data_IF_074923248940
#
_entry.id   IF_074923248940
#
_cell.length_a   1.000
_cell.length_b   1.000
_cell.length_c   1.000
_cell.angle_alpha   90.00
_cell.angle_beta   90.00
_cell.angle_gamma   90.00
#
_symmetry.space_group_name_H-M   'P 1'
#
loop_
_entity.id
_entity.type
_entity.pdbx_description
1 polymer ?
#
# COMPACT_ATOMS: atom_id res chain seq x y z
N UNK A 1 3.38 -28.76 -5.75
CA UNK A 1 2.82 -29.31 -5.02
C UNK A 1 1.35 -29.58 -5.83
N UNK A 2 0.83 -30.80 -5.31
CA UNK A 2 -0.89 -31.39 -6.17
C UNK A 2 -1.57 -31.13 -4.21
N UNK A 3 -2.25 -29.99 -4.37
CA UNK A 3 -3.27 -29.83 -3.24
C UNK A 3 -4.87 -30.95 -3.30
N UNK A 4 -4.98 -31.52 -3.90
CA UNK A 4 -6.40 -31.82 -4.05
C UNK A 4 -5.79 -33.11 -3.25
N UNK A 5 -6.95 -33.65 -1.93
CA UNK A 5 -6.99 -34.35 -0.68
C UNK A 5 -5.62 -33.79 0.14
N UNK A 6 -5.28 -33.11 0.18
CA UNK A 6 -4.42 -32.55 0.73
C UNK A 6 -4.94 -31.68 2.30
N UNK A 7 -4.39 -32.19 3.41
CA UNK A 7 -5.00 -31.76 4.90
C UNK A 7 -4.37 -30.13 4.72
N UNK A 8 -5.02 -29.06 5.04
CA UNK A 8 -3.92 -27.80 4.88
C UNK A 8 -4.28 -27.08 6.52
N UNK A 9 -3.79 -26.77 7.17
CA UNK A 9 -4.12 -25.57 8.22
C UNK A 9 -3.83 -24.50 7.67
N UNK A 10 -5.33 -23.78 7.42
CA UNK A 10 -5.03 -22.34 7.95
C UNK A 10 -4.85 -21.39 9.06
N UNK A 11 -3.97 -20.80 9.49
CA UNK A 11 -3.82 -20.36 10.40
C UNK A 11 -3.79 -18.90 10.37
N UNK A 12 -4.65 -18.17 10.61
CA UNK A 12 -5.41 -17.03 11.05
C UNK A 12 -6.58 -16.88 10.21
N UNK A 13 -7.98 -16.36 10.80
CA UNK A 13 -9.31 -16.26 11.00
C UNK A 13 -9.27 -15.08 9.85
N UNK A 14 -8.87 -14.01 9.52
CA UNK A 14 -8.76 -12.80 8.76
C UNK A 14 -9.39 -12.93 7.32
N UNK A 15 -9.36 -11.72 6.76
CA UNK A 15 -9.45 -11.76 5.79
C UNK A 15 -9.10 -12.69 4.52
N UNK A 16 -7.56 -12.60 4.62
CA UNK A 16 -6.34 -13.39 3.84
C UNK A 16 -6.74 -14.72 4.06
N UNK A 17 -6.95 -15.37 5.50
CA UNK A 17 -7.01 -16.67 6.02
C UNK A 17 -8.32 -17.13 5.31
N UNK A 18 -9.35 -17.01 5.11
CA UNK A 18 -10.86 -16.77 4.87
C UNK A 18 -10.30 -17.31 3.42
N UNK A 19 -10.02 -16.29 2.47
CA UNK A 19 -9.52 -16.70 0.88
C UNK A 19 -8.81 -17.37 0.58
N UNK A 20 -7.65 -18.14 1.34
CA UNK A 20 -6.73 -18.91 1.28
C UNK A 20 -8.12 -20.70 1.93
N UNK A 21 -8.72 -20.31 2.85
CA UNK A 21 -9.65 -21.80 2.99
C UNK A 21 -10.25 -21.95 1.72
N UNK A 22 -11.17 -20.56 0.98
CA UNK A 22 -11.95 -20.87 -0.10
C UNK A 22 -11.24 -21.27 -1.18
N UNK A 23 -9.74 -20.77 -1.83
CA UNK A 23 -8.66 -21.29 -2.73
C UNK A 23 -8.73 -22.46 -2.59
N UNK A 24 -8.38 -23.09 -1.21
CA UNK A 24 -7.60 -24.39 -0.88
C UNK A 24 -9.32 -25.78 -1.07
N UNK A 25 -10.32 -25.18 -0.75
CA UNK A 25 -12.04 -25.60 -1.37
C UNK A 25 -11.94 -26.03 -2.64
N UNK A 26 -11.74 -24.95 -3.40
CA UNK A 26 -12.13 -25.08 -4.69
C UNK A 26 -10.95 -25.79 -5.64
N UNK A 27 -9.62 -26.10 -4.80
CA UNK A 27 -8.36 -26.90 -5.53
C UNK A 27 -8.75 -28.07 -4.90
N UNK A 28 -9.75 -28.80 -4.14
CA UNK A 28 -9.99 -29.95 -3.42
C UNK A 28 -9.17 -30.53 -2.31
N UNK A 29 -8.70 -29.49 -1.85
CA UNK A 29 -7.56 -29.61 -0.76
C UNK A 29 -9.42 -29.79 0.23
N UNK A 30 -8.77 -30.60 1.62
CA UNK A 30 -9.03 -29.80 2.81
C UNK A 30 -9.01 -28.86 4.02
N UNK A 31 -9.23 -27.77 3.96
CA UNK A 31 -8.72 -26.55 4.68
C UNK A 31 -9.41 -26.84 6.08
N UNK A 32 -8.39 -26.64 7.03
CA UNK A 32 -9.00 -26.38 8.47
C UNK A 32 -8.36 -25.55 8.69
N UNK A 33 -9.25 -24.40 9.50
CA UNK A 33 -9.29 -23.03 10.33
C UNK A 33 -8.24 -22.95 11.68
N UNK A 34 -7.35 -21.95 11.97
CA UNK A 34 -7.14 -22.61 13.22
C UNK A 34 -6.21 -20.81 13.72
N UNK A 35 -7.34 -20.16 14.95
CA UNK A 35 -7.09 -18.85 15.19
C UNK A 35 -6.48 -19.27 16.94
N UNK A 36 -5.64 -18.34 17.11
CA UNK A 36 -4.83 -18.37 18.53
C UNK A 36 -6.14 -17.44 19.34
N UNK A 37 -6.81 -17.02 18.56
CA UNK A 37 -7.74 -16.16 19.80
C UNK A 37 -8.86 -17.51 20.72
N UNK A 38 -9.30 -17.81 21.59
CA UNK A 38 -10.02 -18.85 22.00
C UNK A 38 -11.29 -18.00 22.60
N UNK A 39 -11.63 -16.94 21.98
CA UNK A 39 -12.76 -16.00 22.29
C UNK A 39 -13.51 -15.55 20.85
N UNK A 40 -12.85 -16.62 19.57
CA UNK A 40 -13.08 -16.62 18.11
C UNK A 40 -14.21 -17.17 18.14
N UNK A 41 -15.68 -16.36 17.96
CA UNK A 41 -16.63 -17.01 17.19
C UNK A 41 -16.41 -17.48 15.95
N UNK A 42 -16.79 -19.32 15.94
CA UNK A 42 -16.24 -20.13 14.95
C UNK A 42 -17.52 -20.02 13.88
N UNK A 43 -18.63 -19.69 14.30
CA UNK A 43 -19.50 -19.92 13.31
C UNK A 43 -20.19 -18.97 12.47
N UNK A 44 -19.54 -17.34 13.06
CA UNK A 44 -19.35 -16.07 11.98
C UNK A 44 -18.24 -16.79 11.49
N UNK A 45 -16.88 -17.17 11.71
CA UNK A 45 -15.71 -17.61 10.55
C UNK A 45 -16.56 -18.75 9.46
N UNK A 46 -17.39 -19.89 10.17
CA UNK A 46 -17.81 -20.70 8.90
C UNK A 46 -18.71 -20.20 8.16
N UNK A 47 -19.47 -19.37 8.26
CA UNK A 47 -20.91 -18.59 7.15
C UNK A 47 -19.78 -17.60 6.20
N UNK A 48 -18.69 -17.34 6.55
CA UNK A 48 -17.69 -16.44 6.00
C UNK A 48 -17.02 -17.36 4.60
N UNK A 49 -17.04 -18.54 4.65
CA UNK A 49 -16.38 -19.08 3.93
C UNK A 49 -17.39 -20.12 3.09
N UNK A 50 -17.44 -19.63 1.75
CA UNK A 50 -18.59 -20.31 1.20
C UNK A 50 -18.06 -21.55 -0.20
N UNK A 51 -17.21 -21.63 -0.08
CA UNK A 51 -16.91 -22.68 -0.92
C UNK A 51 -16.26 -24.45 -0.32
N UNK A 52 -16.09 -24.43 0.81
CA UNK A 52 -15.97 -25.20 1.80
C UNK A 52 -16.99 -26.08 2.19
N UNK A 53 -17.71 -27.12 1.90
CA UNK A 53 -18.39 -27.46 2.94
C UNK A 53 -18.20 -28.61 4.04
N UNK A 54 -18.47 -28.41 5.39
CA UNK A 54 -18.05 -28.90 6.33
C UNK A 54 -16.42 -28.42 6.99
N UNK A 55 -16.18 -27.01 6.94
CA UNK A 55 -14.91 -26.68 7.46
C UNK A 55 -14.44 -26.80 8.77
N UNK A 56 -13.87 -27.34 9.42
CA UNK A 56 -13.35 -27.58 11.04
C UNK A 56 -12.89 -26.04 11.05
N UNK A 57 -13.43 -25.30 12.06
CA UNK A 57 -12.51 -23.80 12.76
C UNK A 57 -12.38 -24.44 14.56
N UNK A 58 -10.90 -24.35 14.45
CA UNK A 58 -10.02 -24.06 15.80
C UNK A 58 -9.84 -23.11 16.27
N UNK A 59 -10.29 -22.72 18.04
CA UNK A 59 -9.62 -21.37 18.34
C UNK A 59 -9.39 -21.96 19.51
N UNK A 60 -8.30 -20.86 20.11
CA UNK A 60 -7.19 -20.91 21.01
C UNK A 60 -6.26 -22.14 21.16
N UNK A 61 -6.86 -23.44 21.11
CA UNK A 61 -6.27 -24.82 20.77
C UNK A 61 -6.35 -25.47 19.55
N UNK A 62 -5.68 -26.18 19.39
CA UNK A 62 -5.19 -27.27 18.17
C UNK A 62 -4.76 -28.36 18.33
N UNK A 63 -6.03 -29.27 18.51
CA UNK A 63 -5.58 -30.85 18.91
C UNK A 63 -4.51 -31.23 18.38
N UNK A 64 -3.91 -32.32 19.12
CA UNK A 64 -2.65 -32.82 18.48
C UNK A 64 -3.14 -34.31 17.53
N UNK A 65 -3.96 -34.53 17.33
CA UNK A 65 -4.54 -35.15 16.33
C UNK A 65 -5.23 -34.67 15.07
N UNK A 66 -5.37 -33.41 14.99
CA UNK A 66 -5.38 -32.42 13.85
C UNK A 66 -3.97 -32.17 13.35
N UNK A 67 -3.35 -31.91 13.93
CA UNK A 67 -1.44 -31.58 13.79
C UNK A 67 -0.90 -32.97 12.89
N UNK A 68 -1.15 -34.22 13.86
CA UNK A 68 -0.59 -34.59 12.83
C UNK A 68 -0.82 -35.24 11.73
N UNK A 69 -1.93 -34.77 11.54
CA UNK A 69 -2.70 -35.31 10.21
C UNK A 69 -2.08 -34.23 8.88
N UNK A 70 -1.97 -33.07 9.37
CA UNK A 70 -1.17 -31.69 8.55
C UNK A 70 -0.20 -32.39 7.37
N UNK A 71 -0.39 -32.04 5.80
CA UNK A 71 0.40 -32.25 5.19
C UNK A 71 0.60 -30.45 4.68
N UNK A 72 0.06 -29.50 4.67
CA UNK A 72 0.54 -28.24 4.83
C UNK A 72 0.03 -27.43 5.60
N UNK A 73 0.65 -26.07 6.16
CA UNK A 73 0.18 -25.06 6.59
C UNK A 73 0.55 -23.91 6.05
N UNK A 74 -0.74 -23.01 5.56
CA UNK A 74 -0.77 -21.59 5.53
C UNK A 74 -1.02 -20.82 6.33
N UNK A 75 0.10 -19.72 6.62
CA UNK A 75 -0.31 -18.49 8.06
C UNK A 75 -0.52 -17.32 7.09
N UNK A 76 -1.76 -17.19 7.27
CA UNK A 76 -2.25 -15.51 7.41
C UNK A 76 -0.85 -14.69 7.75
N UNK A 77 -0.82 -13.67 7.03
CA UNK A 77 0.43 -12.60 7.65
C UNK A 77 -0.11 -11.72 8.74
N UNK A 78 -0.89 -12.08 9.45
CA UNK A 78 -0.68 -11.13 10.61
C UNK A 78 -0.59 -12.07 12.08
N UNK A 79 -0.02 -13.43 11.60
CA UNK A 79 0.43 -14.64 12.14
C UNK A 79 2.02 -14.53 12.01
N UNK A 80 2.35 -14.38 13.52
CA UNK A 80 4.07 -14.20 13.69
C UNK A 80 4.81 -15.55 13.06
N UNK A 81 6.00 -15.55 12.23
CA UNK A 81 6.74 -16.72 12.32
C UNK A 81 7.04 -17.24 13.07
N UNK A 82 7.62 -16.46 14.27
CA UNK A 82 7.85 -16.72 15.32
C UNK A 82 7.68 -17.81 16.50
N UNK A 83 6.29 -17.05 16.27
CA UNK A 83 5.55 -17.74 18.01
C UNK A 83 5.80 -19.64 17.90
N UNK A 84 5.82 -19.94 19.20
CA UNK A 84 5.68 -21.58 19.17
C UNK A 84 5.21 -22.35 18.34
N UNK A 85 4.11 -22.17 18.00
CA UNK A 85 3.23 -23.10 17.40
C UNK A 85 3.95 -22.73 16.12
N UNK A 86 3.95 -22.03 15.67
CA UNK A 86 4.19 -21.71 13.95
C UNK A 86 5.44 -22.52 14.07
N UNK A 87 6.89 -22.19 14.85
CA UNK A 87 7.88 -23.29 15.01
C UNK A 87 8.01 -24.24 14.55
N UNK A 88 6.98 -25.02 15.79
CA UNK A 88 6.27 -26.53 15.34
C UNK A 88 6.23 -27.11 14.53
N UNK A 89 5.76 -26.51 13.54
CA UNK A 89 5.75 -26.91 11.92
C UNK A 89 6.53 -27.44 11.34
N UNK A 90 7.80 -26.15 11.43
CA UNK A 90 8.67 -26.21 10.99
C UNK A 90 10.06 -27.05 11.44
N UNK A 91 9.76 -27.82 12.24
CA UNK A 91 10.54 -28.33 13.49
C UNK A 91 9.86 -29.73 12.96
N UNK A 92 8.91 -29.61 12.76
CA UNK A 92 8.15 -30.90 12.18
C UNK A 92 8.22 -31.60 10.89
N UNK A 93 9.08 -30.12 10.19
CA UNK A 93 9.30 -30.60 8.58
C UNK A 93 8.04 -30.56 7.67
N UNK A 94 7.05 -29.75 8.05
CA UNK A 94 5.86 -29.83 7.38
C UNK A 94 6.08 -28.07 6.86
N UNK A 95 5.72 -27.88 5.25
CA UNK A 95 5.57 -26.96 4.29
C UNK A 95 5.00 -26.15 4.96
N UNK A 96 5.18 -24.83 4.98
CA UNK A 96 4.69 -23.72 5.67
C UNK A 96 4.85 -22.81 4.84
N UNK A 97 3.54 -22.14 4.05
CA UNK A 97 3.61 -21.36 2.78
C UNK A 97 2.79 -19.80 3.53
N UNK A 98 3.16 -18.57 3.02
CA UNK A 98 2.22 -17.65 3.10
C UNK A 98 0.84 -17.56 2.12
N UNK A 99 -0.15 -16.47 2.19
CA UNK A 99 -1.39 -16.58 1.27
C UNK A 99 -0.73 -16.32 -0.05
N UNK A 100 0.29 -15.63 -0.54
CA UNK A 100 0.85 -14.74 -1.37
C UNK A 100 1.45 -16.46 -2.03
N UNK A 101 2.19 -17.23 -1.49
CA UNK A 101 2.91 -18.39 -2.03
C UNK A 101 2.00 -19.34 -2.77
N UNK A 102 0.31 -19.89 -2.04
CA UNK A 102 -0.44 -20.57 -2.29
C UNK A 102 -1.07 -19.98 -3.70
N UNK A 103 -1.27 -18.53 -3.66
CA UNK A 103 -2.07 -18.05 -4.63
C UNK A 103 -0.77 -17.92 -5.72
N UNK A 104 0.32 -17.25 -5.89
CA UNK A 104 1.44 -17.66 -6.52
C UNK A 104 1.41 -19.25 -7.68
N UNK A 105 1.08 -20.32 -6.85
CA UNK A 105 1.38 -21.77 -7.01
C UNK A 105 0.10 -22.15 -7.63
N UNK A 106 -1.28 -22.10 -7.27
CA UNK A 106 -2.67 -22.13 -7.79
C UNK A 106 -2.91 -21.15 -8.90
N UNK A 107 -2.32 -19.73 -9.01
CA UNK A 107 -2.39 -19.00 -9.92
C UNK A 107 -1.80 -18.95 -11.36
N UNK A 108 -1.97 -18.20 -12.32
CA UNK A 108 -1.31 -18.40 -13.94
C UNK A 108 -0.63 -17.26 -14.14
N UNK A 109 -0.39 -17.08 -15.55
CA UNK A 109 0.43 -15.83 -15.81
C UNK A 109 1.60 -15.01 -15.64
N UNK A 110 1.84 -14.44 -15.10
CA UNK A 110 3.23 -13.24 -14.54
C UNK A 110 2.85 -12.39 -13.61
N UNK A 111 3.56 -12.02 -12.80
CA UNK A 111 3.71 -10.94 -11.81
C UNK A 111 4.47 -10.04 -11.50
N UNK A 112 3.94 -8.83 -11.32
CA UNK A 112 4.77 -7.73 -10.73
C UNK A 112 4.47 -7.37 -9.68
N UNK A 113 5.56 -7.63 -9.18
CA UNK A 113 5.47 -7.27 -7.44
C UNK A 113 6.06 -5.79 -6.70
N UNK A 114 5.45 -5.33 -5.94
CA UNK A 114 5.84 -4.02 -5.24
C UNK A 114 6.17 -4.19 -3.60
N UNK A 115 6.90 -3.63 -3.00
CA UNK A 115 6.86 -3.58 -1.94
C UNK A 115 8.05 -2.74 -1.34
N UNK A 116 7.86 -2.22 -0.01
CA UNK A 116 8.50 -1.05 0.51
C UNK A 116 8.46 -1.01 1.86
N UNK A 117 8.75 0.44 2.44
CA UNK A 117 8.07 1.17 3.37
C UNK A 117 6.71 1.82 3.21
N UNK A 118 7.22 2.68 2.15
CA UNK A 118 6.22 3.49 2.03
C UNK A 118 5.94 3.63 0.96
N UNK A 119 5.18 4.37 -0.36
CA UNK A 119 4.49 4.42 -1.80
C UNK A 119 3.74 2.84 -2.37
N UNK A 120 3.89 2.03 -1.81
CA UNK A 120 3.46 0.78 -2.30
C UNK A 120 2.10 0.80 -2.48
N UNK A 121 1.09 1.28 -1.99
CA UNK A 121 -0.19 1.52 -2.56
C UNK A 121 -0.58 2.15 -4.07
N UNK A 122 0.41 3.62 -3.89
CA UNK A 122 0.23 4.54 -4.73
C UNK A 122 0.63 4.24 -5.88
N UNK A 123 1.63 3.52 -6.03
CA UNK A 123 2.25 2.46 -7.38
C UNK A 123 2.09 1.18 -7.83
N UNK A 124 1.04 0.66 -6.55
CA UNK A 124 0.21 -0.42 -7.08
C UNK A 124 -0.90 0.03 -7.84
N UNK A 125 -1.32 0.70 -7.42
CA UNK A 125 -2.55 1.10 -7.90
C UNK A 125 -2.48 2.13 -9.51
N UNK A 126 -1.28 2.58 -9.49
CA UNK A 126 -0.89 3.07 -10.57
C UNK A 126 -0.13 2.42 -11.55
N UNK A 127 0.77 1.01 -11.42
CA UNK A 127 1.05 0.30 -12.54
C UNK A 127 0.06 -0.55 -13.04
N UNK A 128 -1.28 -0.99 -11.75
CA UNK A 128 -2.38 -1.89 -11.95
C UNK A 128 -3.35 -0.43 -12.88
N UNK A 129 -2.91 0.23 -13.39
CA UNK A 129 -3.58 1.18 -14.13
C UNK A 129 -3.27 1.10 -15.53
N UNK A 130 -2.02 1.55 -15.54
CA UNK A 130 -0.73 1.46 -16.37
C UNK A 130 -0.79 -0.33 -17.44
N UNK A 131 -0.95 -0.98 -16.73
CA UNK A 131 -1.19 -2.40 -17.12
C UNK A 131 -2.72 -2.73 -18.24
N UNK A 132 -3.86 -2.34 -16.95
CA UNK A 132 -4.96 -2.33 -17.46
C UNK A 132 -5.45 -1.67 -18.76
N UNK A 133 -4.47 -0.06 -19.18
CA UNK A 133 -4.85 0.38 -20.30
C UNK A 133 -4.14 -0.55 -21.15
N UNK A 134 -3.42 -1.29 -20.95
CA UNK A 134 -2.33 -2.11 -22.13
C UNK A 134 -2.80 -3.42 -22.33
N UNK A 135 -3.47 -4.11 -21.91
CA UNK A 135 -3.75 -5.38 -21.60
C UNK A 135 -5.42 -5.83 -20.91
N UNK A 136 -5.59 -6.76 -21.92
CA UNK A 136 -6.90 -7.32 -21.22
C UNK A 136 -6.96 -8.10 -19.60
N UNK A 137 -6.07 -8.48 -19.23
CA UNK A 137 -6.22 -9.40 -18.34
C UNK A 137 -5.30 -9.00 -17.48
N UNK A 138 -5.72 -8.31 -16.26
CA UNK A 138 -5.07 -7.64 -15.18
C UNK A 138 -5.73 -7.16 -14.27
N UNK A 139 -5.10 -8.35 -12.91
CA UNK A 139 -5.51 -8.47 -11.58
C UNK A 139 -4.88 -7.52 -10.39
N UNK A 140 -5.11 -6.56 -10.12
CA UNK A 140 -4.48 -5.96 -8.82
C UNK A 140 -5.06 -6.37 -7.29
N UNK A 141 -3.77 -6.99 -6.35
CA UNK A 141 -3.81 -8.01 -5.36
C UNK A 141 -2.93 -7.66 -4.38
N UNK A 142 -3.13 -8.39 -3.39
CA UNK A 142 -1.90 -8.37 -2.17
C UNK A 142 -2.45 -7.87 -0.87
N UNK A 143 -1.70 -7.03 -0.41
CA UNK A 143 -1.88 -6.09 0.78
C UNK A 143 -2.56 -4.98 0.55
N UNK A 144 -3.26 -4.52 -0.27
CA UNK A 144 -4.42 -3.79 -0.18
C UNK A 144 -5.42 -4.29 -1.29
N UNK A 145 -6.69 -4.08 -0.69
CA UNK A 145 -8.16 -4.24 -1.25
C UNK A 145 -8.51 -5.70 -1.48
N UNK A 146 -7.80 -6.69 -2.75
CA UNK A 146 -8.52 -7.42 -3.12
C UNK A 146 -7.30 -8.77 -2.38
N UNK A 147 -8.04 -9.60 -1.93
CA UNK A 147 -6.32 -11.06 -1.28
C UNK A 147 -5.93 -11.72 -2.94
N UNK A 148 -4.70 -11.82 -2.84
CA UNK A 148 -4.19 -12.74 -3.86
C UNK A 148 -4.42 -13.65 -3.90
N UNK A 149 -5.46 -14.73 -3.20
CA UNK A 149 -5.96 -16.01 -3.23
C UNK A 149 -6.97 -15.91 -3.56
N UNK A 150 -8.08 -14.75 -3.67
CA UNK A 150 -9.67 -14.65 -3.83
C UNK A 150 -9.38 -14.45 -5.33
N UNK A 151 -8.06 -14.11 -6.24
CA UNK A 151 -8.39 -13.86 -7.45
C UNK A 151 -7.62 -15.39 -8.63
N UNK A 152 -6.54 -15.82 -7.69
CA UNK A 152 -5.74 -17.02 -8.31
C UNK A 152 -6.19 -17.80 -9.44
N UNK A 153 -7.18 -18.34 -9.20
CA UNK A 153 -8.09 -19.23 -10.16
C UNK A 153 -8.72 -18.40 -11.47
N UNK A 154 -9.45 -17.61 -10.78
CA UNK A 154 -9.43 -16.57 -12.34
C UNK A 154 -8.59 -16.03 -13.61
N UNK A 155 -7.01 -16.34 -13.07
CA UNK A 155 -6.13 -15.99 -13.70
C UNK A 155 -5.97 -17.10 -15.05
N UNK A 156 -5.57 -16.87 -16.05
CA UNK A 156 -5.17 -17.19 -17.38
C UNK A 156 -3.66 -16.76 -17.58
N UNK A 157 -2.90 -17.73 -18.41
CA UNK A 157 -1.51 -17.51 -18.67
C UNK A 157 -1.09 -16.43 -19.61
N UNK A 158 -2.16 -15.46 -19.83
CA UNK A 158 -1.70 -14.35 -20.76
C UNK A 158 -2.03 -12.99 -19.60
N UNK A 159 -2.52 -13.76 -18.10
CA UNK A 159 -2.89 -13.04 -17.26
C UNK A 159 -1.13 -11.88 -16.32
N UNK A 160 -1.85 -10.93 -16.20
CA UNK A 160 -0.64 -10.07 -15.44
C UNK A 160 -1.26 -9.41 -13.96
N UNK A 161 -0.71 -10.22 -13.10
CA UNK A 161 -1.12 -9.75 -11.90
C UNK A 161 0.00 -8.60 -10.90
N UNK A 162 -0.53 -7.56 -10.83
CA UNK A 162 -0.13 -6.17 -10.02
C UNK A 162 0.24 -6.61 -8.61
N UNK A 163 1.01 -6.69 -7.92
CA UNK A 163 0.85 -7.34 -6.42
C UNK A 163 1.39 -6.39 -5.35
N UNK A 164 0.75 -5.89 -4.62
CA UNK A 164 1.13 -5.01 -3.38
C UNK A 164 1.77 -6.11 -2.19
N UNK A 165 2.72 -5.96 -1.89
CA UNK A 165 3.52 -6.97 -0.64
C UNK A 165 4.27 -6.39 0.28
N UNK A 166 3.49 -7.04 1.60
CA UNK A 166 4.13 -7.01 2.53
C UNK A 166 5.54 -7.52 2.97
N UNK A 167 5.83 -6.86 4.16
CA UNK A 167 6.80 -7.78 4.72
C UNK A 167 6.85 -9.03 5.31
N UNK A 168 5.46 -9.12 5.96
CA UNK A 168 5.07 -10.13 6.71
C UNK A 168 4.41 -11.35 5.38
N UNK A 169 3.97 -10.91 4.00
CA UNK A 169 3.80 -11.77 3.19
C UNK A 169 4.82 -12.60 2.63
N UNK A 170 6.33 -11.56 2.93
CA UNK A 170 7.25 -11.90 2.06
C UNK A 170 8.05 -13.24 3.02
N UNK A 171 7.90 -13.01 4.53
CA UNK A 171 8.68 -13.94 5.24
C UNK A 171 8.14 -15.52 5.04
N UNK A 172 7.23 -15.84 3.99
CA UNK A 172 6.72 -16.81 4.16
C UNK A 172 6.44 -17.11 2.33
N UNK A 173 7.51 -16.83 1.47
CA UNK A 173 7.75 -17.16 0.02
C UNK A 173 8.59 -18.19 0.09
N UNK A 174 8.53 -18.95 -0.84
CA UNK A 174 9.00 -20.44 -1.25
C UNK A 174 9.75 -20.22 -2.86
N UNK A 175 8.47 -20.84 -3.68
CA UNK A 175 9.00 -20.19 -5.09
C UNK A 175 8.12 -19.49 -5.82
N UNK A 176 7.39 -18.05 -5.12
CA UNK A 176 7.02 -16.38 -5.50
C UNK A 176 8.74 -16.26 -6.25
N UNK A 177 7.90 -15.65 -7.66
CA UNK A 177 9.14 -15.25 -8.68
C UNK A 177 8.21 -13.89 -9.46
N UNK A 178 8.76 -12.85 -9.09
CA UNK A 178 7.92 -11.89 -9.59
C UNK A 178 8.60 -11.93 -11.40
N UNK A 179 8.19 -11.41 -12.26
CA UNK A 179 8.60 -11.34 -13.91
C UNK A 179 9.60 -9.90 -13.56
N UNK A 180 8.98 -8.86 -12.83
CA UNK A 180 9.50 -7.45 -12.36
C UNK A 180 8.87 -7.40 -10.80
N UNK A 181 9.85 -7.02 -10.17
CA UNK A 181 10.00 -6.61 -8.81
C UNK A 181 9.94 -4.76 -8.26
N UNK A 182 10.11 -4.50 -7.36
CA UNK A 182 10.31 -3.36 -7.01
C UNK A 182 10.12 -3.32 -5.40
N UNK A 183 11.37 -2.27 -4.90
CA UNK A 183 11.70 -2.14 -3.51
C UNK A 183 11.72 -0.64 -3.54
N UNK A 184 10.89 0.17 -3.24
CA UNK A 184 10.65 1.13 -3.11
C UNK A 184 11.47 2.32 -2.28
N UNK A 185 11.38 1.97 -1.19
CA UNK A 185 12.33 2.11 -0.09
C UNK A 185 12.78 1.13 1.58
N UNK A 186 13.46 1.44 2.08
CA UNK A 186 13.50 0.74 3.77
C UNK A 186 13.90 1.60 5.09
N UNK A 187 13.00 2.21 5.28
CA UNK A 187 12.86 3.33 6.55
C UNK A 187 11.96 2.46 7.80
N UNK A 188 12.45 2.86 8.74
CA UNK A 188 12.08 1.90 9.82
C UNK A 188 10.45 1.69 10.41
N UNK A 189 9.98 0.59 10.22
CA UNK A 189 9.07 0.52 10.77
C UNK A 189 8.62 -1.45 10.86
N UNK A 190 7.85 -1.42 11.30
CA UNK A 190 7.20 -2.64 12.06
C UNK A 190 8.35 -3.65 12.91
N UNK A 191 9.51 -2.98 14.11
CA UNK A 191 10.11 -3.76 14.84
C UNK A 191 9.57 -4.78 15.80
N UNK A 192 8.61 -4.23 16.20
CA UNK A 192 7.65 -4.96 16.88
C UNK A 192 7.33 -6.38 16.64
N UNK A 193 7.27 -6.42 14.90
CA UNK A 193 7.39 -7.67 14.54
C UNK A 193 8.22 -8.31 13.78
N UNK A 194 9.39 -7.52 13.02
CA UNK A 194 11.16 -8.49 12.80
C UNK A 194 12.35 -7.95 13.38
N UNK A 195 11.82 -7.67 14.71
CA UNK A 195 12.75 -6.92 16.18
C UNK A 195 14.20 -6.24 15.61
N UNK A 196 14.44 -6.23 14.49
CA UNK A 196 15.85 -5.94 14.13
C UNK A 196 15.47 -5.04 12.33
N UNK A 197 16.46 -4.00 12.27
CA UNK A 197 16.32 -3.52 10.87
C UNK A 197 16.62 -4.40 10.20
N UNK A 198 18.18 -4.83 10.40
CA UNK A 198 18.10 -6.07 9.67
C UNK A 198 17.50 -7.10 8.93
N UNK A 199 16.85 -7.36 9.78
CA UNK A 199 15.91 -8.85 9.86
C UNK A 199 14.53 -7.90 9.07
N UNK A 200 14.24 -6.99 9.43
CA UNK A 200 13.22 -5.83 8.18
C UNK A 200 13.75 -5.86 6.60
N UNK A 201 14.76 -5.48 6.90
CA UNK A 201 16.06 -5.36 5.57
C UNK A 201 15.53 -6.80 4.74
N UNK A 202 16.32 -7.76 5.39
CA UNK A 202 16.62 -8.81 4.60
C UNK A 202 15.02 -9.78 4.42
N UNK A 203 14.04 -9.18 4.72
CA UNK A 203 12.88 -9.88 4.42
C UNK A 203 12.37 -9.12 3.60
N UNK A 204 12.40 -7.90 3.42
CA UNK A 204 11.97 -6.96 2.28
C UNK A 204 12.92 -7.78 0.35
N UNK A 205 13.91 -7.86 0.70
CA UNK A 205 15.03 -8.39 -0.52
C UNK A 205 14.71 -9.54 -0.52
N UNK A 206 13.59 -10.69 0.10
CA UNK A 206 13.44 -11.72 -0.37
C UNK A 206 12.70 -11.51 -1.47
N UNK A 207 11.47 -10.39 -1.95
CA UNK A 207 11.06 -10.48 -3.07
C UNK A 207 12.24 -10.77 -4.65
N UNK A 208 13.19 -10.64 -4.59
CA UNK A 208 14.02 -10.89 -5.73
C UNK A 208 14.65 -12.28 -5.69
N UNK A 209 13.96 -13.19 -4.31
CA UNK A 209 14.55 -14.62 -4.12
C UNK A 209 14.67 -15.31 -5.28
N UNK A 210 13.70 -15.47 -5.63
CA UNK A 210 13.25 -16.85 -7.24
C UNK A 210 13.44 -16.10 -8.12
N UNK A 211 13.91 -14.22 -8.65
CA UNK A 211 14.12 -14.17 -9.73
C UNK A 211 15.16 -14.84 -10.42
N UNK A 212 15.32 -14.58 -12.07
CA UNK A 212 16.09 -14.70 -12.49
C UNK A 212 17.04 -13.58 -13.30
N UNK A 213 18.52 -13.91 -14.49
CA UNK A 213 18.68 -12.87 -15.14
C UNK A 213 18.00 -12.27 -16.12
N UNK A 214 16.67 -13.16 -16.27
CA UNK A 214 16.02 -12.51 -17.04
C UNK A 214 14.97 -12.06 -16.95
N UNK A 215 15.11 -11.76 -15.48
CA UNK A 215 14.06 -10.67 -14.37
C UNK A 215 14.46 -8.86 -14.30
N UNK A 216 13.35 -8.57 -13.51
CA UNK A 216 13.96 -6.89 -13.50
C UNK A 216 13.71 -6.74 -11.89
N UNK A 217 14.35 -5.83 -11.07
CA UNK A 217 13.80 -5.00 -9.91
C UNK A 217 14.41 -4.24 -9.98
N UNK A 218 13.50 -3.05 -9.68
CA UNK A 218 13.15 -1.39 -9.53
C UNK A 218 13.82 -1.04 -8.53
N UNK A 219 14.89 -0.38 -8.35
CA UNK A 219 15.08 0.16 -6.84
C UNK A 219 15.15 1.75 -6.62
N UNK A 220 15.47 2.39 -5.38
CA UNK A 220 15.63 3.75 -5.54
C UNK A 220 16.82 3.85 -5.30
N UNK A 221 17.70 4.66 -5.88
CA UNK A 221 19.14 4.91 -6.05
C UNK A 221 19.22 5.45 -4.96
N UNK A 222 18.93 6.77 -4.12
CA UNK A 222 18.80 7.06 -3.09
C UNK A 222 18.76 6.39 -1.55
N UNK A 223 18.39 5.67 -1.17
CA UNK A 223 17.86 4.72 -0.95
C UNK A 223 19.53 3.87 -0.51
N UNK A 224 20.74 4.43 0.40
CA UNK A 224 21.92 3.41 0.80
C UNK A 224 21.57 1.97 0.80
N UNK A 225 20.81 0.96 1.42
CA UNK A 225 20.48 -0.04 1.60
C UNK A 225 20.34 -0.48 0.68
N UNK A 226 19.32 0.10 -0.61
CA UNK A 226 18.76 -0.66 -1.90
C UNK A 226 20.19 -0.38 -2.74
N UNK A 227 21.10 0.37 -2.88
CA UNK A 227 22.05 0.86 -3.62
C UNK A 227 22.92 -0.18 -3.73
N UNK A 228 23.37 -0.12 -2.05
CA UNK A 228 24.22 -1.99 -1.77
C UNK A 228 23.67 -3.31 -2.22
N UNK A 229 22.60 -3.34 -1.72
CA UNK A 229 21.56 -4.71 -2.52
C UNK A 229 21.71 -4.72 -3.85
N UNK A 230 21.43 -4.23 -4.70
CA UNK A 230 21.52 -3.93 -5.89
C UNK A 230 22.94 -4.36 -6.51
N UNK A 231 23.91 -3.96 -5.85
CA UNK A 231 25.26 -4.69 -6.44
C UNK A 231 25.14 -6.48 -6.34
N UNK A 232 24.35 -6.99 -5.57
CA UNK A 232 25.05 -8.45 -5.36
C UNK A 232 23.31 -9.23 -5.81
N UNK A 233 22.32 -8.92 -6.88
CA UNK A 233 21.55 -9.60 -6.87
C UNK A 233 21.68 -10.18 -8.54
N UNK A 234 20.64 -11.27 -8.86
CA UNK A 234 20.48 -11.91 -9.78
C UNK A 234 19.48 -11.18 -11.20
N UNK A 235 18.43 -10.38 -10.55
CA UNK A 235 18.32 -10.31 -11.65
C UNK A 235 18.83 -8.87 -12.03
N UNK A 236 18.12 -8.15 -13.50
CA UNK A 236 18.50 -7.06 -14.16
C UNK A 236 18.06 -5.96 -13.43
N UNK A 237 18.94 -4.96 -12.81
CA UNK A 237 18.87 -3.82 -11.57
C UNK A 237 18.43 -2.86 -12.29
N UNK A 238 17.03 -2.20 -12.65
CA UNK A 238 16.98 -0.62 -12.66
C UNK A 238 17.24 0.26 -11.71
N UNK A 239 17.57 1.42 -11.36
CA UNK A 239 17.28 2.06 -10.61
C UNK A 239 16.16 3.55 -11.15
N UNK A 240 15.82 4.34 -9.94
CA UNK A 240 15.24 5.43 -10.14
C UNK A 240 15.62 6.45 -9.20
N UNK A 241 15.71 7.47 -9.59
CA UNK A 241 15.98 9.04 -8.79
C UNK A 241 15.34 10.04 -9.04
N UNK A 242 14.90 10.62 -7.96
CA UNK A 242 14.59 12.13 -8.07
C UNK A 242 15.46 13.30 -8.02
N UNK A 243 16.39 12.54 -7.34
CA UNK A 243 17.52 13.92 -7.02
C UNK A 243 18.84 14.13 -8.19
N UNK A 244 19.33 12.75 -8.69
CA UNK A 244 19.86 12.76 -9.81
C UNK A 244 19.86 12.52 -10.86
N UNK A 245 20.71 12.60 -11.82
CA UNK A 245 20.68 12.26 -13.20
C UNK A 245 21.29 10.44 -13.60
N UNK A 246 20.75 9.49 -13.96
CA UNK A 246 21.51 8.28 -14.23
C UNK A 246 21.77 8.01 -14.97
N UNK A 247 22.83 7.16 -15.22
CA UNK A 247 23.50 6.71 -16.43
C UNK A 247 22.23 5.74 -17.53
N UNK A 248 22.10 4.87 -16.62
CA UNK A 248 20.65 4.13 -16.98
C UNK A 248 19.55 3.93 -15.72
N UNK A 249 18.24 4.04 -16.16
CA UNK A 249 17.11 3.94 -14.96
C UNK A 249 16.03 4.89 -15.05
N UNK A 250 15.36 5.48 -14.55
CA UNK A 250 14.46 6.61 -14.68
C UNK A 250 14.76 7.51 -13.60
N UNK A 251 14.81 8.88 -14.15
CA UNK A 251 15.28 9.79 -13.27
C UNK A 251 14.56 11.24 -13.39
N UNK A 252 14.58 12.05 -12.18
CA UNK A 252 14.02 13.52 -12.55
C UNK A 252 15.01 14.12 -12.79
N UNK A 253 14.78 15.30 -14.23
CA UNK A 253 15.89 16.12 -14.55
C UNK A 253 15.18 17.61 -14.59
N UNK A 254 15.18 18.24 -13.37
CA UNK A 254 14.41 19.59 -13.61
C UNK A 254 13.11 19.46 -13.08
N UNK A 255 12.35 19.43 -13.74
CA UNK A 255 10.54 18.88 -13.89
C UNK A 255 10.48 17.83 -15.00
N UNK A 256 11.32 17.24 -15.90
CA UNK A 256 11.49 16.28 -16.52
C UNK A 256 11.48 14.57 -16.06
N UNK A 257 10.95 13.50 -15.98
CA UNK A 257 11.12 12.41 -16.12
C UNK A 257 11.48 12.13 -17.04
N UNK A 258 12.71 11.05 -16.76
CA UNK A 258 13.31 10.77 -18.15
C UNK A 258 13.68 9.25 -17.81
N UNK A 259 13.47 8.52 -19.15
CA UNK A 259 13.26 6.99 -18.95
C UNK A 259 14.93 6.96 -20.09
N UNK A 260 15.92 6.29 -19.36
CA UNK A 260 17.20 6.12 -19.68
C UNK A 260 17.92 4.58 -20.20
N UNK A 261 17.92 4.25 -21.40
CA UNK A 261 18.47 3.23 -21.73
C UNK A 261 19.73 3.15 -22.50
N UNK A 262 20.50 2.14 -22.61
CA UNK A 262 21.93 2.00 -23.19
C UNK A 262 22.17 2.53 -24.47
N UNK A 263 20.51 2.35 -24.79
CA UNK A 263 20.38 3.03 -26.11
C UNK A 263 19.59 4.01 -26.79
N UNK A 264 18.49 4.75 -25.64
CA UNK A 264 18.17 6.29 -26.26
C UNK A 264 17.80 6.65 -24.44
N UNK A 265 17.59 7.99 -24.75
CA UNK A 265 17.17 8.59 -23.90
C UNK A 265 15.40 9.34 -23.92
N UNK A 266 14.70 9.08 -23.44
CA UNK A 266 12.96 9.34 -23.32
C UNK A 266 12.57 10.00 -22.29
N UNK A 267 12.59 11.57 -22.68
CA UNK A 267 11.41 12.17 -21.81
C UNK A 267 10.24 11.97 -22.06
N UNK A 268 9.68 11.16 -20.36
CA UNK A 268 8.60 10.44 -20.31
C UNK A 268 7.35 11.45 -20.10
N UNK A 269 7.45 12.52 -19.13
CA UNK A 269 6.72 13.12 -18.55
C UNK A 269 7.21 14.58 -18.10
N UNK A 270 6.26 15.79 -18.06
CA UNK A 270 6.69 16.77 -17.46
C UNK A 270 5.77 16.78 -16.06
N UNK A 271 6.62 17.16 -14.87
CA UNK A 271 5.85 16.58 -13.66
C UNK A 271 4.59 17.60 -13.22
N UNK A 272 4.31 18.76 -14.03
CA UNK A 272 3.48 19.79 -14.25
C UNK A 272 2.32 18.76 -14.72
N UNK A 273 2.54 18.10 -15.63
CA UNK A 273 1.58 17.11 -16.39
C UNK A 273 0.86 16.19 -15.39
N UNK A 274 1.35 16.20 -14.09
CA UNK A 274 0.76 15.05 -13.52
C UNK A 274 0.21 15.46 -12.49
N UNK A 275 -1.06 14.99 -12.06
CA UNK A 275 -2.16 15.20 -11.01
C UNK A 275 -1.58 14.45 -9.85
N UNK A 276 -1.14 13.33 -10.00
CA UNK A 276 0.07 13.37 -8.25
C UNK A 276 1.35 14.25 -7.70
N UNK A 277 1.03 15.07 -6.78
CA UNK A 277 1.42 16.14 -6.22
C UNK A 277 2.86 15.52 -5.16
N UNK A 278 4.00 16.06 -5.24
CA UNK A 278 5.32 15.96 -4.60
C UNK A 278 6.40 14.80 -4.90
N UNK A 279 7.29 15.20 -4.69
CA UNK A 279 8.46 14.58 -4.78
C UNK A 279 8.66 12.88 -4.20
N UNK A 280 8.13 12.62 -3.68
CA UNK A 280 7.52 10.86 -3.02
C UNK A 280 6.60 10.52 -4.26
N UNK A 281 5.36 11.38 -4.81
CA UNK A 281 4.39 10.89 -6.20
C UNK A 281 5.45 10.51 -7.06
N UNK A 282 6.26 11.96 -7.63
CA UNK A 282 6.92 11.41 -8.44
C UNK A 282 7.86 9.68 -8.67
N UNK A 283 8.58 9.74 -7.80
CA UNK A 283 9.46 8.41 -6.95
C UNK A 283 8.28 7.52 -7.57
N UNK A 284 6.96 7.13 -6.82
CA UNK A 284 6.63 5.88 -6.87
C UNK A 284 5.72 6.03 -8.52
N UNK A 285 5.83 7.54 -9.37
CA UNK A 285 5.53 7.48 -10.86
C UNK A 285 6.63 6.39 -11.62
N UNK A 286 7.75 6.89 -11.26
CA UNK A 286 9.16 6.80 -11.83
C UNK A 286 9.12 4.93 -12.01
N UNK A 287 8.76 4.69 -10.12
CA UNK A 287 9.26 3.19 -10.08
C UNK A 287 8.02 2.46 -10.88
N UNK A 288 6.51 3.00 -11.06
CA UNK A 288 5.88 2.23 -11.88
C UNK A 288 6.02 2.48 -12.96
N UNK A 289 6.68 3.69 -14.04
CA UNK A 289 6.72 3.70 -15.29
C UNK A 289 8.21 2.77 -15.54
N UNK A 290 9.18 2.75 -14.63
CA UNK A 290 9.74 1.55 -14.90
C UNK A 290 9.53 -0.24 -14.90
N UNK A 291 8.55 -0.73 -14.20
CA UNK A 291 7.91 -1.67 -14.27
C UNK A 291 7.34 -2.13 -15.16
N UNK A 292 6.37 -0.91 -15.72
CA UNK A 292 5.55 -0.81 -16.86
C UNK A 292 6.71 -1.23 -18.16
N UNK A 293 7.52 -0.59 -18.07
CA UNK A 293 8.28 -0.40 -19.62
C UNK A 293 9.08 -2.01 -19.63
N UNK A 294 9.88 -2.34 -18.35
CA UNK A 294 10.27 -3.57 -18.51
C UNK A 294 9.42 -4.82 -18.36
N UNK A 295 8.28 -4.72 -18.28
CA UNK A 295 6.77 -5.33 -18.36
C UNK A 295 6.26 -5.64 -20.04
N UNK A 296 7.05 -4.51 -20.98
CA UNK A 296 6.57 -4.21 -22.43
C UNK A 296 5.60 -3.57 -22.75
N UNK A 297 5.15 -2.84 -21.66
CA UNK A 297 4.32 -1.69 -22.27
C UNK A 297 4.92 -0.44 -23.17
N UNK A 298 4.18 -0.01 -23.87
CA UNK A 298 4.84 0.96 -25.02
C UNK A 298 4.62 2.22 -24.48
N UNK A 299 5.79 2.99 -24.18
CA UNK A 299 5.91 4.11 -23.12
C UNK A 299 5.00 5.70 -23.91
N UNK A 300 3.87 5.29 -24.93
CA UNK A 300 3.25 6.34 -24.97
C UNK A 300 1.75 5.44 -24.62
N UNK A 301 1.76 4.35 -24.20
CA UNK A 301 0.49 4.05 -23.07
C UNK A 301 0.98 4.28 -21.81
N UNK A 302 1.89 4.31 -21.26
CA UNK A 302 2.49 4.76 -20.06
C UNK A 302 2.00 6.28 -19.96
N UNK A 303 2.67 7.02 -20.26
CA UNK A 303 2.34 8.72 -20.52
C UNK A 303 0.92 8.70 -19.88
N UNK A 304 0.54 8.20 -21.65
CA UNK A 304 -0.83 8.68 -21.45
C UNK A 304 -1.56 8.15 -19.92
N UNK A 305 -1.18 6.77 -19.39
CA UNK A 305 -1.81 6.22 -18.03
C UNK A 305 -1.63 7.15 -16.68
N UNK A 306 0.03 7.92 -16.88
CA UNK A 306 0.36 8.38 -15.21
C UNK A 306 0.08 9.98 -15.63
N UNK A 307 -0.49 10.82 -16.70
CA UNK A 307 -1.48 11.49 -17.13
C UNK A 307 -2.69 11.47 -16.57
N UNK A 308 -3.50 10.81 -16.50
CA UNK A 308 -4.48 10.62 -16.57
C UNK A 308 -4.81 10.01 -15.04
N UNK A 309 -3.93 9.44 -14.07
CA UNK A 309 -4.18 9.05 -12.80
C UNK A 309 -4.02 10.02 -11.72
N UNK A 310 -5.46 10.22 -10.99
CA UNK A 310 -5.73 10.99 -10.25
C UNK A 310 -4.64 10.55 -8.90
N UNK A 311 -4.69 9.42 -8.31
CA UNK A 311 -4.14 9.16 -7.00
C UNK A 311 -5.39 7.82 -6.49
N UNK A 312 -4.53 7.64 -5.18
CA UNK A 312 -5.79 6.45 -4.35
C UNK A 312 -6.63 7.25 -4.16
N UNK A 313 -7.54 6.88 -4.02
CA UNK A 313 -8.64 7.31 -3.31
C UNK A 313 -8.45 7.53 -2.00
N UNK A 314 -8.90 8.75 -1.09
CA UNK A 314 -8.75 9.17 0.38
C UNK A 314 -6.78 9.74 0.73
N UNK A 315 -6.17 9.66 -0.56
CA UNK A 315 -4.86 9.76 -0.29
C UNK A 315 -3.84 11.10 -1.33
N UNK A 316 -4.00 12.25 -0.44
CA UNK A 316 -3.39 13.22 -1.22
C UNK A 316 -4.56 13.56 -2.93
N UNK A 317 -5.62 13.08 -2.87
CA UNK A 317 -6.74 12.38 -3.95
C UNK A 317 -7.08 13.98 -4.77
N UNK A 318 -6.67 14.23 -5.82
CA UNK A 318 -7.30 15.85 -6.19
C UNK A 318 -8.67 15.28 -6.63
N UNK A 319 -9.83 16.39 -6.14
CA UNK A 319 -11.75 16.13 -6.21
C UNK A 319 -11.62 17.31 -7.53
N UNK A 320 -11.75 18.25 -7.21
CA UNK A 320 -11.54 18.94 -8.26
C UNK A 320 -11.44 20.79 -8.40
N UNK A 321 -11.66 21.58 -9.48
CA UNK A 321 -10.97 22.79 -8.89
C UNK A 321 -12.45 23.92 -9.08
N UNK A 322 -12.82 24.46 -8.11
CA UNK A 322 -13.29 25.85 -7.58
C UNK A 322 -13.37 27.30 -8.13
N UNK A 323 -13.58 27.45 -8.60
CA UNK A 323 -13.43 29.44 -8.47
C UNK A 323 -11.87 29.80 -8.71
N UNK A 324 -11.11 28.99 -8.97
CA UNK A 324 -9.50 28.91 -8.94
C UNK A 324 -8.79 28.16 -7.60
N UNK A 325 -9.75 27.51 -7.12
CA UNK A 325 -9.40 26.37 -5.94
C UNK A 325 -9.24 25.06 -6.01
N UNK A 326 -8.05 24.65 -5.79
CA UNK A 326 -7.75 23.44 -6.04
C UNK A 326 -8.30 22.25 -4.86
N UNK A 327 -9.17 21.30 -4.69
CA UNK A 327 -9.42 20.61 -3.24
C UNK A 327 -8.79 19.17 -3.54
N UNK A 328 -7.98 18.48 -1.95
CA UNK A 328 -7.80 17.62 -2.00
C UNK A 328 -8.00 16.77 -1.05
N UNK A 329 -8.41 15.28 -1.13
CA UNK A 329 -9.18 14.50 0.49
C UNK A 329 -7.50 13.46 0.42
N UNK A 330 -7.21 14.16 1.67
CA UNK A 330 -6.34 13.10 2.12
C UNK A 330 -6.66 12.98 3.76
N UNK A 331 -8.07 11.93 3.80
CA UNK A 331 -8.73 11.34 4.68
C UNK A 331 -8.39 10.73 5.51
N UNK A 332 -7.16 9.69 4.94
CA UNK A 332 -6.18 8.71 5.33
C UNK A 332 -5.06 9.54 6.00
N UNK A 333 -4.84 10.49 5.86
CA UNK A 333 -3.92 10.85 6.80
C UNK A 333 -4.22 10.88 8.14
N UNK A 334 -4.68 10.19 8.70
CA UNK A 334 -5.06 9.79 10.35
C UNK A 334 -3.81 9.88 11.35
N UNK A 335 -2.73 10.02 10.64
CA UNK A 335 -2.34 10.53 12.20
C UNK A 335 -1.38 11.35 11.47
N UNK A 336 -0.56 12.04 12.56
CA UNK A 336 0.43 13.13 12.14
C UNK A 336 1.74 13.12 11.35
N UNK A 337 2.27 12.17 11.12
CA UNK A 337 3.33 12.02 10.33
C UNK A 337 2.71 11.27 9.09
N UNK A 338 1.71 10.74 8.48
CA UNK A 338 0.78 11.11 7.30
C UNK A 338 0.37 12.34 7.05
N UNK A 339 -0.09 12.68 7.53
CA UNK A 339 -0.39 14.96 7.21
C UNK A 339 0.36 15.82 7.45
N UNK A 340 2.20 15.04 7.59
CA UNK A 340 3.02 15.57 7.18
C UNK A 340 3.27 15.72 5.91
N UNK A 341 3.54 14.23 5.88
CA UNK A 341 3.77 14.23 4.05
C UNK A 341 2.16 14.94 3.30
N UNK A 342 1.04 14.87 3.37
CA UNK A 342 -0.04 15.56 2.93
C UNK A 342 0.47 17.10 2.80
N UNK A 343 0.57 17.91 3.88
CA UNK A 343 1.35 19.34 3.49
C UNK A 343 2.35 19.53 2.74
N UNK A 344 3.48 18.66 2.82
CA UNK A 344 4.68 18.86 2.21
C UNK A 344 4.26 18.54 0.84
N UNK A 345 3.78 18.11 0.42
CA UNK A 345 3.15 17.17 -1.16
C UNK A 345 2.49 18.74 -1.60
N UNK A 346 1.90 19.91 -0.53
CA UNK A 346 1.15 21.00 -1.29
C UNK A 346 2.30 21.82 -1.88
N UNK A 347 2.07 22.28 -3.44
CA UNK A 347 2.72 23.29 -3.78
C UNK A 347 1.72 24.47 -4.08
N UNK A 348 0.61 24.82 -3.65
CA UNK A 348 0.31 26.26 -3.69
C UNK A 348 -0.45 26.68 -2.28
N UNK A 349 -0.59 27.66 -1.67
CA UNK A 349 -1.20 28.33 -0.43
C UNK A 349 -2.33 27.15 -0.33
N UNK A 350 -2.58 26.59 1.09
CA UNK A 350 -3.35 25.77 1.44
C UNK A 350 -3.91 26.27 2.74
N UNK A 351 -5.28 26.22 2.49
CA UNK A 351 -6.60 25.93 3.68
C UNK A 351 -6.23 24.60 4.27
N UNK A 352 -6.06 24.09 5.29
CA UNK A 352 -6.08 22.78 5.78
C UNK A 352 -6.73 22.32 7.14
N UNK A 353 -7.63 21.44 6.75
CA UNK A 353 -8.62 20.84 7.53
C UNK A 353 -8.36 19.78 8.17
N UNK A 354 -8.05 19.96 9.81
CA UNK A 354 -7.41 19.12 10.45
C UNK A 354 -8.13 18.40 11.73
N UNK A 355 -7.54 17.65 12.34
CA UNK A 355 -8.32 17.58 14.17
C UNK A 355 -9.44 15.76 13.84
N UNK A 356 -10.25 15.41 14.63
CA UNK A 356 -10.79 14.16 14.71
C UNK A 356 -10.96 13.52 15.62
N UNK A 357 -10.44 12.20 16.52
CA UNK A 357 -10.63 11.70 16.85
C UNK A 357 -9.15 11.60 18.09
N UNK A 358 -9.27 11.33 19.00
CA UNK A 358 -7.67 11.99 19.72
C UNK A 358 -7.23 10.72 20.25
N UNK A 359 -6.24 10.16 19.53
CA UNK A 359 -5.38 9.09 20.19
C UNK A 359 -4.37 8.99 21.26
N UNK A 360 -3.94 10.14 21.67
CA UNK A 360 -2.53 10.83 22.58
C UNK A 360 -1.56 11.43 21.59
N UNK A 361 -1.76 11.40 20.58
CA UNK A 361 -0.48 11.93 19.73
C UNK A 361 -0.17 13.52 20.24
N UNK A 362 1.16 13.53 20.04
CA UNK A 362 1.61 15.25 19.45
C UNK A 362 1.42 15.91 18.26
N UNK A 363 0.99 17.14 18.42
CA UNK A 363 1.15 17.79 17.05
C UNK A 363 1.94 18.73 16.41
N UNK A 364 3.07 19.06 17.09
CA UNK A 364 4.40 19.68 17.16
C UNK A 364 4.92 19.89 15.80
N UNK A 365 5.38 18.10 16.13
CA UNK A 365 6.28 17.94 14.41
C UNK A 365 5.31 18.23 12.83
N UNK A 366 3.81 18.00 13.52
CA UNK A 366 2.98 18.16 12.07
C UNK A 366 3.10 19.60 11.70
N UNK A 367 2.70 20.52 13.01
CA UNK A 367 2.82 21.76 12.98
C UNK A 367 3.89 22.50 12.40
N UNK A 368 4.71 21.89 12.70
CA UNK A 368 6.19 22.46 12.32
C UNK A 368 6.58 22.46 10.97
N UNK A 369 5.96 21.23 10.29
CA UNK A 369 6.09 21.00 9.07
C UNK A 369 5.62 21.96 7.76
N UNK A 370 4.49 22.76 8.44
CA UNK A 370 3.92 23.65 7.48
C UNK A 370 4.43 24.69 6.67
N UNK A 371 5.69 24.68 7.32
CA UNK A 371 6.49 25.98 6.35
C UNK A 371 6.26 26.82 5.28
N UNK A 372 5.08 27.83 6.17
CA UNK A 372 4.27 29.13 5.64
C UNK A 372 3.42 28.50 4.82
N UNK A 373 3.58 27.16 4.19
CA UNK A 373 1.97 27.13 3.49
C UNK A 373 0.73 27.13 4.00
N UNK A 374 0.38 26.82 5.17
CA UNK A 374 -1.27 26.78 5.59
C UNK A 374 -1.15 28.39 6.18
N UNK A 375 -2.30 28.85 5.17
CA UNK A 375 -2.63 29.93 5.45
C UNK A 375 -3.70 30.04 6.07
N UNK A 376 -4.70 28.60 6.69
CA UNK A 376 -5.20 28.71 7.98
C UNK A 376 -5.60 27.35 8.13
N UNK A 377 -5.99 27.04 9.51
CA UNK A 377 -5.61 25.77 9.44
C UNK A 377 -7.17 25.27 10.46
N UNK A 378 -8.26 24.48 9.81
CA UNK A 378 -9.53 24.78 10.00
C UNK A 378 -10.47 23.65 10.55
N UNK A 379 -9.94 23.55 12.18
CA UNK A 379 -10.16 22.08 12.96
C UNK A 379 -11.65 21.82 13.55
N UNK A 380 -11.85 20.51 13.45
CA UNK A 380 -12.86 19.51 13.50
C UNK A 380 -12.54 18.85 15.08
N UNK A 381 -13.85 18.30 15.22
CA UNK A 381 -13.73 16.79 16.22
C UNK A 381 -12.96 17.08 17.62
N UNK A 382 -13.03 16.29 18.19
CA UNK A 382 -12.33 16.65 19.49
C UNK A 382 -11.10 17.29 19.89
N UNK A 383 -10.37 17.00 19.17
CA UNK A 383 -8.62 17.47 19.09
C UNK A 383 -8.92 18.76 18.62
N UNK A 384 -9.89 19.41 18.31
CA UNK A 384 -9.92 20.29 17.59
C UNK A 384 -9.17 21.60 18.67
N UNK A 385 -9.49 21.73 19.96
CA UNK A 385 -8.68 23.02 21.00
C UNK A 385 -7.60 22.93 21.10
N UNK A 386 -6.98 21.16 21.25
CA UNK A 386 -5.86 20.59 21.57
C UNK A 386 -4.58 21.42 20.89
N UNK A 387 -5.26 20.79 19.33
CA UNK A 387 -4.04 21.65 18.09
C UNK A 387 -4.23 22.97 18.18
N UNK A 388 -5.28 23.64 18.14
CA UNK A 388 -5.59 25.18 18.10
C UNK A 388 -4.49 25.71 19.40
N UNK A 389 -4.65 25.18 20.42
CA UNK A 389 -3.25 25.48 21.31
C UNK A 389 -1.47 25.42 21.04
N UNK A 390 -1.54 24.54 20.34
CA UNK A 390 -0.39 24.22 19.80
C UNK A 390 -0.04 24.97 19.23
N UNK A 391 -0.78 25.17 18.10
CA UNK A 391 -0.59 26.15 17.22
C UNK A 391 -0.39 27.38 17.49
N UNK A 392 -0.97 28.14 18.64
CA UNK A 392 -0.96 29.21 18.83
C UNK A 392 0.13 29.21 19.67
N UNK A 393 0.74 28.59 20.48
CA UNK A 393 1.69 28.20 21.34
C UNK A 393 3.41 28.56 20.01
N UNK A 394 2.76 27.60 18.99
CA UNK A 394 3.88 27.86 18.19
C UNK A 394 4.10 29.04 17.24
N UNK A 395 2.80 29.63 16.92
CA UNK A 395 2.82 31.02 16.01
C UNK A 395 2.63 30.76 14.47
N UNK A 396 2.71 29.90 13.96
CA UNK A 396 2.37 28.87 12.79
C UNK A 396 1.47 29.16 11.90
N UNK A 397 0.16 29.50 12.46
CA UNK A 397 -1.05 29.95 11.51
C UNK A 397 -2.06 30.01 12.20
N UNK A 398 -3.15 31.17 11.69
CA UNK A 398 -4.28 31.48 12.27
C UNK A 398 -5.06 30.43 12.19
N UNK A 399 -6.08 29.48 12.94
CA UNK A 399 -6.91 28.37 13.54
C UNK A 399 -8.61 29.00 13.38
N UNK A 400 -9.58 28.40 13.11
CA UNK A 400 -10.86 28.37 12.62
C UNK A 400 -11.12 27.00 12.85
N UNK A 401 -12.19 26.96 14.17
CA UNK A 401 -13.10 26.25 15.09
C UNK A 401 -14.12 25.53 14.53
N UNK A 402 -14.66 24.70 13.83
CA UNK A 402 -15.64 24.46 12.98
C UNK A 402 -16.31 23.20 13.85
N UNK A 403 -17.90 23.01 14.22
CA UNK A 403 -18.22 22.23 14.94
C UNK A 403 -18.42 20.38 13.97
N UNK A 404 -18.08 20.70 12.41
CA UNK A 404 -18.64 19.46 11.59
C UNK A 404 -17.34 19.74 10.22
N UNK A 405 -17.53 18.56 9.63
CA UNK A 405 -16.79 18.78 7.96
C UNK A 405 -17.62 19.50 7.20
N UNK A 406 -18.42 19.90 7.27
CA UNK A 406 -19.30 20.58 6.21
C UNK A 406 -19.19 21.74 6.60
N UNK A 407 -19.31 22.60 7.97
CA UNK A 407 -18.47 23.82 8.00
C UNK A 407 -17.40 24.47 7.64
N UNK A 408 -16.53 23.38 8.16
CA UNK A 408 -15.15 23.51 7.55
C UNK A 408 -15.01 23.42 6.21
N UNK A 409 -15.77 22.86 5.67
CA UNK A 409 -15.42 23.24 3.58
C UNK A 409 -15.92 24.56 3.20
N UNK A 410 -17.12 24.72 3.97
CA UNK A 410 -17.66 26.08 3.52
C UNK A 410 -16.74 27.42 4.33
N UNK A 411 -16.33 27.18 5.47
CA UNK A 411 -15.23 28.34 5.68
C UNK A 411 -13.79 28.25 5.19
N UNK A 412 -13.52 27.13 4.48
CA UNK A 412 -12.15 26.83 3.69
C UNK A 412 -12.65 27.29 1.99
N UNK A 413 -14.31 27.59 1.74
CA UNK A 413 -14.25 27.83 0.51
C UNK A 413 -14.07 29.76 0.81
N UNK A 414 -14.68 30.20 1.15
CA UNK A 414 -14.97 31.45 1.71
C UNK A 414 -13.93 32.26 1.76
N UNK A 415 -12.61 31.39 2.84
CA UNK A 415 -11.53 31.79 2.93
C UNK A 415 -10.03 32.00 1.82
N UNK A 416 -10.97 30.94 0.70
CA UNK A 416 -9.64 30.86 0.01
C UNK A 416 -9.73 31.70 -0.94
N UNK A 417 -8.71 32.30 -1.85
CA UNK A 417 -8.69 32.89 -2.95
C UNK A 417 -8.13 31.77 -4.30
N UNK A 418 -8.30 32.34 -5.52
CA UNK A 418 -8.00 31.69 -6.41
C UNK A 418 -6.38 31.39 -6.79
N UNK A 419 -6.01 30.37 -6.82
CA UNK A 419 -4.43 29.80 -6.83
C UNK A 419 -4.60 29.32 -5.59
N UNK A 420 -5.23 29.38 -4.43
CA UNK A 420 -5.11 28.60 -3.04
C UNK A 420 -5.44 26.72 -3.37
N UNK A 421 -5.05 25.88 -2.24
CA UNK A 421 -5.20 25.11 -2.15
C UNK A 421 -6.35 24.70 -1.00
N UNK A 422 -7.99 23.56 -0.89
CA UNK A 422 -7.92 23.03 0.76
C UNK A 422 -7.54 21.66 0.42
N UNK A 423 -6.95 21.12 1.41
CA UNK A 423 -6.73 19.92 1.76
C UNK A 423 -7.58 19.23 2.97
N UNK A 424 -8.00 18.21 2.65
CA UNK A 424 -8.42 17.46 3.97
C UNK A 424 -7.29 16.70 4.29
N UNK A 425 -6.03 16.85 5.36
CA UNK A 425 -5.51 15.98 6.03
C UNK A 425 -5.33 15.99 7.50
N UNK A 426 -6.19 15.34 8.14
CA UNK A 426 -7.08 15.51 9.21
C UNK A 426 -5.85 15.06 10.43
N UNK A 427 -4.60 14.94 10.67
CA UNK A 427 -3.79 14.21 11.26
C UNK A 427 -4.23 13.23 12.30
N UNK A 428 -5.62 12.64 12.42
CA UNK A 428 -6.33 12.62 13.34
C UNK A 428 -7.38 11.28 12.88
N UNK A 429 -7.34 10.10 13.63
CA UNK A 429 -8.81 9.45 13.43
C UNK A 429 -9.97 9.89 13.00
N UNK A 430 -10.80 9.14 12.43
CA UNK A 430 -12.27 9.53 11.72
C UNK A 430 -13.45 9.15 13.32
N UNK A 431 -13.17 8.01 14.30
CA UNK A 431 -13.62 7.79 14.48
C UNK A 431 -14.58 8.79 15.76
N UNK A 432 -15.78 8.95 16.16
CA UNK A 432 -16.62 9.64 17.11
C UNK A 432 -17.55 10.88 16.42
N UNK A 433 -16.90 10.79 15.04
CA UNK A 433 -17.61 11.62 13.91
C UNK A 433 -18.25 10.61 12.54
N UNK A 434 -17.29 9.94 12.44
CA UNK A 434 -17.44 9.04 11.22
C UNK A 434 -17.22 7.58 11.44
N UNK A 435 -18.22 6.91 10.81
CA UNK A 435 -17.66 5.14 10.41
C UNK A 435 -15.85 5.00 10.06
N UNK A 436 -15.88 5.42 9.09
CA UNK A 436 -14.34 5.38 9.52
C UNK A 436 -13.59 6.42 8.27
N UNK A 437 -11.90 6.50 7.86
CA UNK A 437 -11.79 7.61 6.97
C UNK A 437 -12.33 7.49 5.44
N UNK A 438 -13.03 6.24 5.07
CA UNK A 438 -13.32 6.09 3.83
C UNK A 438 -14.40 7.18 4.17
N UNK A 439 -15.49 6.82 4.75
CA UNK A 439 -16.75 7.67 4.94
C UNK A 439 -16.29 9.56 4.61
N UNK A 440 -15.31 9.70 5.62
CA UNK A 440 -14.91 10.87 5.80
C UNK A 440 -14.62 11.65 4.82
N UNK A 441 -13.61 10.93 3.82
CA UNK A 441 -13.48 11.39 2.96
C UNK A 441 -14.69 10.83 1.66
N UNK A 442 -15.60 10.40 1.84
CA UNK A 442 -16.43 10.91 0.63
C UNK A 442 -17.59 12.02 0.99
N UNK A 443 -18.02 12.12 2.24
CA UNK A 443 -18.34 13.43 2.20
C UNK A 443 -17.90 14.77 2.38
N UNK A 444 -16.47 14.21 2.51
CA UNK A 444 -15.76 15.93 1.92
C UNK A 444 -15.99 15.68 0.64
N UNK A 445 -15.59 14.72 -0.42
CA UNK A 445 -15.85 15.00 -1.62
C UNK A 445 -17.44 15.61 -2.29
N UNK A 446 -18.33 14.95 -1.68
CA UNK A 446 -19.58 15.83 -1.54
C UNK A 446 -19.85 16.89 -1.66
N UNK A 447 -19.58 17.56 -0.18
CA UNK A 447 -19.12 18.87 0.23
C UNK A 447 -18.48 20.00 -0.47
N UNK A 448 -17.46 19.21 -1.20
CA UNK A 448 -16.96 20.11 -2.02
C UNK A 448 -17.49 20.12 -3.25
N UNK A 449 -17.79 19.12 -4.02
CA UNK A 449 -19.01 19.29 -5.52
C UNK A 449 -20.29 19.87 -5.38
N UNK A 450 -20.86 20.18 -3.97
CA UNK A 450 -21.99 20.82 -3.56
C UNK A 450 -21.42 22.57 -3.65
N UNK A 451 -20.75 22.80 -3.53
CA UNK A 451 -20.05 24.27 -3.07
C UNK A 451 -20.34 25.28 -4.57
#
# INVERSE_FOLDING_TARGET
>A
MNLQGKKVLVFGSGKSGIGAAELLGQVGAEPVIYDGNADLDKEAVVHKVKHCKDISVYAGELPEEVRKALDLVVLSPGVPTDIPIAKSFYEQGLPVWGEVELAYRTGKGRVLAITGTNGKTTTTALLGKIMRDAEDSVFVVGNIGTPYTSKALEMQDNTTTVAEISSFQLETIEEFAPKVSAILNITEDHLNRHHTMEEYIRVKELIVKNQTADDFCILNYEDPVLREFGQNITPKVVYFSSVRKLEEGIYLDGDQIILKTSEEEIPLVHTGELKLLGQHNFENVMAASAMAYYAGVPVESIRKSICEFTAVEHRIEYVTEKHGVAYYNDSKGTNPDAAIKGIQAMNRPTLLIGGGYDKGSGYDEWLNAFDGKVRYLVLIGQTRDKIKEAAERLGVCPCILCENLEEAVKVCAEKANPGDAVLLSPACASWGQFDNYEQRGDMFKEYVRNL
#
